data_IF_597932998464
#
_entry.id   IF_597932998464
#
_cell.length_a   1.000
_cell.length_b   1.000
_cell.length_c   1.000
_cell.angle_alpha   90.00
_cell.angle_beta   90.00
_cell.angle_gamma   90.00
#
_symmetry.space_group_name_H-M   'P 1'
#
loop_
_entity.id
_entity.type
_entity.pdbx_description
1 polymer ?
#
# COMPACT_ATOMS: atom_id res chain seq x y z
N UNK A 1 5.79 22.21 -16.80
CA UNK A 1 6.21 21.30 -15.50
C UNK A 1 7.14 20.11 -16.61
N UNK A 2 8.34 20.08 -15.87
CA UNK A 2 9.44 18.72 -16.31
C UNK A 2 8.50 17.39 -16.26
N UNK A 3 9.11 16.79 -16.90
CA UNK A 3 8.85 14.74 -16.89
C UNK A 3 9.28 14.26 -15.61
N UNK A 4 10.14 14.45 -14.79
CA UNK A 4 10.15 14.02 -13.30
C UNK A 4 8.96 14.44 -12.32
N UNK A 5 8.24 15.72 -12.65
CA UNK A 5 7.07 15.82 -11.66
C UNK A 5 5.79 14.52 -11.83
N UNK A 6 5.78 14.67 -13.57
CA UNK A 6 4.49 13.32 -13.50
C UNK A 6 4.97 12.26 -13.04
N UNK A 7 6.35 12.03 -13.15
CA UNK A 7 6.80 10.83 -13.10
C UNK A 7 6.39 10.41 -10.99
N UNK A 8 7.01 11.24 -10.63
CA UNK A 8 7.01 11.57 -9.40
C UNK A 8 5.26 11.42 -8.61
N UNK A 9 4.73 11.83 -9.39
CA UNK A 9 2.95 11.72 -9.02
C UNK A 9 2.24 10.21 -9.56
N UNK A 10 2.78 9.54 -10.60
CA UNK A 10 2.41 8.51 -11.41
C UNK A 10 2.80 7.57 -10.62
N UNK A 11 4.13 7.63 -9.94
CA UNK A 11 4.86 6.57 -8.83
C UNK A 11 4.15 6.57 -7.52
N UNK A 12 3.41 7.54 -7.06
CA UNK A 12 2.67 7.49 -5.60
C UNK A 12 1.11 7.33 -6.10
N UNK A 13 0.49 7.95 -7.30
CA UNK A 13 -0.67 7.23 -7.29
C UNK A 13 -0.72 5.81 -7.64
N UNK A 14 0.15 4.89 -8.58
CA UNK A 14 0.36 3.58 -8.22
C UNK A 14 0.21 2.82 -7.27
N UNK A 15 1.31 3.48 -5.77
CA UNK A 15 1.41 2.96 -4.74
C UNK A 15 0.10 2.89 -4.08
N UNK A 16 -0.92 4.00 -4.31
CA UNK A 16 -2.36 3.98 -3.64
C UNK A 16 -3.02 2.86 -4.11
N UNK A 17 -2.77 2.75 -5.61
CA UNK A 17 -3.80 2.16 -5.83
C UNK A 17 -3.25 0.65 -5.49
N UNK A 18 -2.14 0.32 -5.57
CA UNK A 18 -1.85 -0.64 -5.24
C UNK A 18 -2.22 -1.31 -3.19
N UNK A 19 -2.18 -0.19 -2.82
CA UNK A 19 -2.75 -0.25 -0.99
C UNK A 19 -4.01 -0.25 -1.27
N UNK A 20 -4.92 0.29 -1.75
CA UNK A 20 -6.12 0.86 -1.87
C UNK A 20 -7.02 -1.34 -2.50
N UNK A 21 -6.41 -1.81 -3.43
CA UNK A 21 -6.78 -2.75 -3.80
C UNK A 21 -6.23 -4.24 -2.64
N UNK A 22 -5.26 -3.70 -2.27
CA UNK A 22 -4.97 -4.90 -0.93
C UNK A 22 -6.03 -4.91 0.14
N UNK A 23 -6.62 -3.99 0.45
CA UNK A 23 -7.80 -3.49 1.46
C UNK A 23 -8.79 -4.12 0.96
N UNK A 24 -8.99 -3.98 -0.19
CA UNK A 24 -10.62 -4.46 -0.64
C UNK A 24 -10.57 -5.71 -1.02
N UNK A 25 -9.67 -6.52 -1.16
CA UNK A 25 -8.89 -7.88 -1.24
C UNK A 25 -9.55 -8.35 -0.04
N UNK A 26 -9.99 -8.01 0.96
CA UNK A 26 -10.39 -8.95 2.09
C UNK A 26 -10.05 -9.99 2.81
N UNK A 27 -8.77 -10.53 2.41
CA UNK A 27 -7.65 -11.39 3.05
C UNK A 27 -7.66 -12.82 2.35
N UNK A 28 -8.44 -13.61 1.67
CA UNK A 28 -8.31 -14.38 0.77
C UNK A 28 -7.19 -14.68 -0.24
N UNK A 29 -6.77 -15.96 -0.48
CA UNK A 29 -5.52 -15.79 -1.57
C UNK A 29 -5.90 -15.03 -2.93
N UNK A 30 -6.55 -15.57 -3.25
CA UNK A 30 -7.03 -15.96 -3.99
C UNK A 30 -7.86 -14.42 -4.77
N UNK A 31 -8.22 -14.19 -3.63
CA UNK A 31 -8.58 -12.33 -3.90
C UNK A 31 -7.38 -11.21 -4.31
N UNK A 32 -6.91 -11.65 -3.26
CA UNK A 32 -5.26 -10.71 -3.15
C UNK A 32 -4.72 -10.64 -4.50
N UNK A 33 -4.58 -12.22 -4.70
CA UNK A 33 -3.95 -12.60 -6.52
C UNK A 33 -4.74 -11.54 -7.11
N UNK A 34 -5.83 -11.85 -7.82
CA UNK A 34 -6.56 -11.46 -8.89
C UNK A 34 -6.54 -9.81 -8.56
N UNK A 35 -7.06 -9.32 -7.11
CA UNK A 35 -6.85 -7.78 -7.04
C UNK A 35 -5.42 -7.15 -7.08
N UNK A 36 -4.17 -8.12 -6.50
CA UNK A 36 -3.00 -7.15 -7.31
C UNK A 36 -2.70 -7.44 -8.86
N UNK A 37 -3.18 -8.37 -9.47
CA UNK A 37 -3.33 -8.32 -11.09
C UNK A 37 -3.99 -7.10 -11.65
N UNK A 38 -5.27 -7.16 -11.42
CA UNK A 38 -6.16 -6.22 -11.54
C UNK A 38 -5.40 -4.05 -11.07
N UNK A 39 -4.61 -4.43 -9.89
CA UNK A 39 -3.90 -3.35 -9.59
C UNK A 39 -2.51 -2.82 -10.28
N UNK A 40 -1.85 -3.87 -11.02
CA UNK A 40 -1.09 -3.92 -11.70
C UNK A 40 -1.66 -3.17 -12.72
N UNK A 41 -2.96 -4.02 -13.71
CA UNK A 41 -2.93 -3.83 -15.06
C UNK A 41 -3.25 -1.81 -14.74
N UNK A 42 -4.30 -1.71 -13.76
CA UNK A 42 -4.64 0.08 -13.80
C UNK A 42 -3.24 0.68 -13.26
N UNK A 43 -2.83 0.56 -12.49
CA UNK A 43 -1.26 1.06 -11.91
C UNK A 43 -0.65 1.46 -13.30
N UNK A 44 -0.17 0.71 -14.01
CA UNK A 44 0.67 0.63 -15.32
C UNK A 44 -0.16 1.55 -16.35
N UNK A 45 -1.57 1.36 -16.27
CA UNK A 45 -2.46 1.73 -17.51
C UNK A 45 -2.34 3.86 -17.29
N UNK A 46 -2.55 3.79 -15.69
CA UNK A 46 -2.49 5.06 -15.35
C UNK A 46 -0.95 5.53 -15.14
N UNK A 47 0.00 5.00 -14.95
CA UNK A 47 1.21 5.63 -15.53
C UNK A 47 1.32 6.14 -16.42
N UNK A 48 1.15 4.89 -17.99
CA UNK A 48 1.14 5.22 -18.79
C UNK A 48 0.22 6.62 -19.17
N UNK A 49 -0.57 6.48 -18.99
CA UNK A 49 -1.36 8.02 -19.30
C UNK A 49 -0.98 9.21 -18.44
N UNK A 50 -0.23 9.15 -17.12
CA UNK A 50 -0.06 10.09 -16.76
C UNK A 50 1.51 10.77 -16.93
N UNK A 51 2.18 9.58 -17.53
CA UNK A 51 4.14 10.69 -18.00
C UNK A 51 4.38 9.30 -18.76
N UNK A 52 3.76 8.87 -19.95
CA UNK A 52 4.04 7.76 -20.98
C UNK A 52 5.09 6.27 -20.70
N UNK A 53 5.85 6.27 -21.08
CA UNK A 53 6.74 5.12 -20.83
C UNK A 53 7.45 4.69 -19.76
N UNK A 54 8.21 5.59 -19.50
CA UNK A 54 8.33 6.16 -18.29
C UNK A 54 7.75 6.35 -16.78
N UNK A 55 6.40 6.65 -16.79
CA UNK A 55 5.29 6.64 -15.87
C UNK A 55 4.75 4.84 -15.54
N UNK A 56 4.62 4.34 -16.92
CA UNK A 56 4.03 3.05 -16.66
C UNK A 56 5.17 1.67 -15.91
N UNK A 57 6.79 2.19 -16.35
CA UNK A 57 8.02 1.34 -15.24
C UNK A 57 7.77 1.48 -13.70
N UNK A 58 7.68 3.31 -13.29
CA UNK A 58 7.36 3.62 -11.88
C UNK A 58 6.39 3.08 -11.45
N UNK A 59 5.17 2.82 -11.89
CA UNK A 59 3.46 2.75 -11.64
C UNK A 59 3.62 1.30 -11.40
N UNK A 60 4.20 0.38 -11.93
CA UNK A 60 4.43 -0.85 -11.90
C UNK A 60 5.06 -0.99 -10.63
N UNK A 61 6.54 -0.42 -10.50
CA UNK A 61 7.40 -0.14 -8.86
C UNK A 61 6.17 0.22 -7.91
N UNK A 62 5.62 1.18 -8.09
CA UNK A 62 4.64 1.76 -7.10
C UNK A 62 3.73 0.58 -7.02
N UNK A 63 2.93 -0.13 -7.63
CA UNK A 63 1.43 -0.36 -7.47
C UNK A 63 2.33 -2.24 -7.05
N UNK A 64 3.55 -2.60 -6.75
CA UNK A 64 3.79 -3.67 -6.34
C UNK A 64 4.22 -3.74 -4.94
N UNK A 65 4.90 -2.58 -4.56
CA UNK A 65 5.35 -1.79 -3.35
C UNK A 65 3.85 -1.55 -2.85
N UNK A 66 2.64 -1.08 -3.08
CA UNK A 66 1.74 -0.80 -2.59
C UNK A 66 0.98 -1.97 -2.26
N UNK A 67 0.76 -2.57 -3.12
CA UNK A 67 0.03 -3.80 -2.70
C UNK A 67 0.93 -4.64 -1.80
N UNK A 68 2.22 -5.16 -1.93
CA UNK A 68 3.02 -6.17 -1.00
C UNK A 68 2.63 -5.21 0.40
N UNK A 69 2.57 -3.82 0.46
CA UNK A 69 2.70 -3.30 1.80
C UNK A 69 1.40 -3.21 2.19
N UNK A 70 0.26 -3.04 1.78
CA UNK A 70 -1.03 -2.73 1.64
C UNK A 70 -1.93 -4.26 2.81
N UNK A 71 -1.08 -5.43 1.81
CA UNK A 71 -1.53 -6.94 1.91
C UNK A 71 -1.12 -7.07 3.22
N UNK A 72 0.13 -6.79 3.93
CA UNK A 72 1.07 -7.13 5.30
C UNK A 72 0.20 -6.51 6.15
N UNK A 73 -0.61 -5.14 6.23
CA UNK A 73 -1.17 -4.52 7.25
C UNK A 73 -2.35 -5.09 7.36
N UNK A 74 -3.12 -5.08 5.94
CA UNK A 74 -4.85 -5.64 6.49
C UNK A 74 -4.94 -7.35 6.79
N UNK A 75 -3.78 -7.90 6.16
CA UNK A 75 -3.03 -9.53 7.22
C UNK A 75 -3.07 -9.41 8.78
N UNK A 76 -2.22 -8.18 9.01
CA UNK A 76 -2.10 -7.95 10.41
C UNK A 76 -3.12 -7.69 11.13
N UNK A 77 -4.36 -6.69 10.49
CA UNK A 77 -5.32 -6.32 11.60
C UNK A 77 -6.01 -7.34 11.39
N UNK A 78 -6.30 -8.09 10.11
CA UNK A 78 -7.62 -9.31 10.31
C UNK A 78 -7.26 -10.57 11.20
N UNK A 79 -5.67 -10.65 11.59
CA UNK A 79 -5.10 -11.85 12.38
C UNK A 79 -5.28 -11.18 13.77
N UNK A 80 -5.24 -10.11 14.26
CA UNK A 80 -6.02 -9.22 15.51
C UNK A 80 -6.96 -8.72 15.96
N UNK A 81 -8.16 -9.73 14.95
CA UNK A 81 -10.04 -9.80 15.16
C UNK A 81 -10.21 -8.63 14.64
N UNK A 82 -9.63 -7.42 13.60
CA UNK A 82 -10.15 -6.36 12.68
C UNK A 82 -11.69 -7.13 11.70
N UNK A 83 -12.71 -5.98 11.43
CA UNK A 83 -12.95 -6.65 10.61
C UNK A 83 -12.97 -6.36 9.37
N UNK A 84 -13.47 -7.05 8.32
CA UNK A 84 -13.59 -6.63 7.00
C UNK A 84 -13.64 -5.16 6.24
N UNK A 85 -14.96 -5.00 6.60
CA UNK A 85 -15.65 -3.61 6.38
C UNK A 85 -14.44 -2.39 7.11
N UNK A 86 -14.07 -2.67 8.18
CA UNK A 86 -13.12 -1.95 9.07
C UNK A 86 -12.12 -1.77 8.31
N UNK A 87 -11.46 -2.92 8.02
CA UNK A 87 -9.95 -3.08 7.52
C UNK A 87 -10.18 -2.44 6.00
N UNK A 88 -11.09 -2.65 5.05
CA UNK A 88 -11.41 -2.09 4.02
C UNK A 88 -11.08 -0.19 3.99
N UNK A 89 -12.23 0.07 4.73
CA UNK A 89 -12.18 1.76 4.86
C UNK A 89 -11.15 2.25 4.83
N UNK A 90 -10.47 1.68 6.54
CA UNK A 90 -9.33 2.56 6.80
C UNK A 90 -8.33 2.37 5.78
N UNK A 91 -8.11 1.36 4.88
CA UNK A 91 -7.16 0.60 3.62
C UNK A 91 -7.43 1.68 3.03
N UNK A 92 -8.55 1.88 2.49
CA UNK A 92 -9.40 3.08 1.41
C UNK A 92 -9.15 4.53 1.47
N UNK A 93 -9.09 4.71 2.87
CA UNK A 93 -8.69 6.37 3.07
C UNK A 93 -7.41 6.34 3.31
N UNK A 94 -6.83 5.54 3.71
CA UNK A 94 -5.24 5.84 3.88
C UNK A 94 -4.48 5.63 2.39
N UNK A 95 -4.74 4.92 1.49
CA UNK A 95 -5.18 4.90 -0.24
C UNK A 95 -5.37 6.57 -0.90
N UNK A 96 -6.21 7.03 -0.62
CA UNK A 96 -6.89 8.60 -0.53
C UNK A 96 -5.80 9.16 -0.51
N UNK A 97 -5.51 9.04 0.82
CA UNK A 97 -4.79 10.04 1.19
C UNK A 97 -2.90 10.19 0.71
N UNK A 98 -2.55 9.30 0.61
CA UNK A 98 -1.50 8.78 -0.27
C UNK A 98 -1.59 9.05 -1.75
N UNK A 99 -2.85 9.03 -2.39
CA UNK A 99 -2.70 9.72 -3.36
C UNK A 99 -3.30 11.17 -3.58
N UNK A 100 -3.77 11.92 -2.45
CA UNK A 100 -3.77 13.21 -2.57
C UNK A 100 -2.26 13.96 -2.34
N UNK A 101 -1.41 12.87 -1.26
CA UNK A 101 -0.29 13.57 -1.33
C UNK A 101 0.77 13.53 -1.76
N UNK A 102 0.29 12.78 -3.23
CA UNK A 102 1.12 12.43 -3.94
C UNK A 102 1.36 13.48 -5.14
N UNK A 103 0.27 14.02 -5.03
CA UNK A 103 0.05 15.11 -6.35
C UNK A 103 1.41 16.34 -5.80
N UNK A 104 2.06 15.99 -4.76
CA UNK A 104 3.52 16.78 -4.28
C UNK A 104 4.40 15.90 -4.54
N UNK A 105 5.10 15.74 -5.81
CA UNK A 105 6.20 14.97 -6.69
C UNK A 105 6.99 14.60 -5.49
N UNK A 106 7.70 15.03 -4.78
CA UNK A 106 9.19 14.74 -3.65
C UNK A 106 8.16 13.52 -3.38
N UNK A 107 7.26 13.70 -2.58
CA UNK A 107 6.39 12.92 -1.77
C UNK A 107 6.58 11.53 -2.15
N UNK A 108 5.90 11.56 -3.87
CA UNK A 108 5.11 10.50 -4.41
C UNK A 108 6.84 9.30 -4.47
N UNK A 109 7.89 9.78 -4.68
CA UNK A 109 9.04 9.49 -4.73
C UNK A 109 9.75 8.83 -3.12
N UNK A 110 9.20 9.62 -2.32
CA UNK A 110 9.60 8.99 -1.16
C UNK A 110 8.64 8.16 -0.54
N UNK A 111 7.31 7.89 -0.66
CA UNK A 111 6.68 7.08 0.14
C UNK A 111 6.83 5.49 -0.86
N UNK A 112 7.74 5.35 -2.12
CA UNK A 112 7.84 4.51 -2.70
C UNK A 112 9.00 3.54 -1.89
N UNK A 113 9.80 3.99 -1.26
CA UNK A 113 11.17 3.89 -0.38
C UNK A 113 10.54 4.22 1.22
N UNK A 114 10.04 4.84 1.62
CA UNK A 114 9.13 5.33 3.12
C UNK A 114 8.25 4.54 3.51
N UNK A 115 7.74 3.75 2.67
CA UNK A 115 6.45 2.80 2.70
C UNK A 115 6.39 1.33 3.35
N UNK A 116 7.69 0.73 2.39
CA UNK A 116 8.31 -0.56 2.76
C UNK A 116 8.67 -0.48 3.74
N UNK A 117 9.80 0.81 4.61
CA UNK A 117 10.47 1.03 5.78
C UNK A 117 9.51 0.67 6.65
N UNK A 118 8.36 1.70 6.59
CA UNK A 118 7.39 1.51 7.91
C UNK A 118 6.94 0.26 8.03
N UNK A 119 6.13 -0.08 6.85
CA UNK A 119 6.26 -2.00 7.59
C UNK A 119 6.83 -3.09 7.85
N UNK A 120 7.98 -2.62 7.64
CA UNK A 120 8.64 -3.37 7.82
C UNK A 120 9.30 -3.03 9.33
N UNK A 121 9.56 -1.79 9.89
CA UNK A 121 10.26 -1.44 11.21
C UNK A 121 8.47 -1.86 12.15
N UNK A 122 7.11 -1.50 11.60
CA UNK A 122 6.02 -1.85 12.24
C UNK A 122 6.23 -3.38 12.58
N UNK A 123 6.05 -4.11 11.59
CA UNK A 123 6.29 -5.88 11.78
C UNK A 123 7.55 -6.29 12.92
N UNK A 124 8.45 -5.19 12.91
CA UNK A 124 9.32 -5.67 14.10
C UNK A 124 8.77 -5.69 15.19
N UNK A 125 7.83 -4.58 15.86
CA UNK A 125 7.39 -3.76 16.97
C UNK A 125 6.26 -5.31 16.88
N UNK A 126 6.29 -6.40 17.02
CA UNK A 126 5.33 -7.57 17.71
C UNK A 126 5.00 -7.57 19.16
N UNK A 127 3.76 -6.74 19.25
CA UNK A 127 3.31 -7.32 21.61
C UNK A 127 3.69 -8.27 21.69
N UNK A 128 4.73 -8.69 22.49
CA UNK A 128 5.34 -9.78 23.25
C UNK A 128 3.86 -10.39 23.70
N UNK A 129 3.62 -11.43 22.87
CA UNK A 129 2.62 -13.29 23.19
C UNK A 129 2.31 -13.04 24.68
N UNK A 130 3.12 -12.52 26.05
CA UNK A 130 3.04 -12.84 27.02
C UNK A 130 3.11 -12.23 27.71
N UNK A 131 3.21 -10.52 27.86
CA UNK A 131 3.18 -9.38 28.43
C UNK A 131 2.08 -9.35 29.32
N UNK A 132 0.95 -9.78 29.43
CA UNK A 132 -0.49 -10.07 30.07
C UNK A 132 -0.28 -11.28 30.92
N UNK A 133 0.19 -12.64 30.54
CA UNK A 133 0.47 -13.58 31.20
C UNK A 133 1.83 -12.96 32.12
N UNK A 134 2.53 -11.81 32.03
CA UNK A 134 4.18 -11.69 33.43
C UNK A 134 3.10 -11.46 34.64
N UNK A 135 1.66 -10.71 34.28
CA UNK A 135 1.19 -9.96 35.68
C UNK A 135 0.01 -11.05 36.20
N UNK A 136 0.24 -12.42 35.97
CA UNK A 136 -0.57 -13.66 36.63
C UNK A 136 0.69 -14.76 36.76
N UNK A 137 1.50 -14.32 37.02
CA UNK A 137 2.80 -15.36 37.65
C UNK A 137 3.21 -14.70 38.69
N UNK A 138 3.11 -13.76 39.38
CA UNK A 138 2.89 -13.39 40.69
C UNK A 138 2.02 -13.68 42.07
#
# INVERSE_FOLDING_TARGET
MGGWYWIGVAAGLALAVGVGAAGLAGGSRTATAAAALAALAGGAALGLWVAGTAGAVVAVVGTTVGVTSGASVVRGARSRGGTAAGTAALTALGAVSLAALSLVPVVGYAFVVLVPGLVWHGLRRRPERYAGLRTLAK
#
